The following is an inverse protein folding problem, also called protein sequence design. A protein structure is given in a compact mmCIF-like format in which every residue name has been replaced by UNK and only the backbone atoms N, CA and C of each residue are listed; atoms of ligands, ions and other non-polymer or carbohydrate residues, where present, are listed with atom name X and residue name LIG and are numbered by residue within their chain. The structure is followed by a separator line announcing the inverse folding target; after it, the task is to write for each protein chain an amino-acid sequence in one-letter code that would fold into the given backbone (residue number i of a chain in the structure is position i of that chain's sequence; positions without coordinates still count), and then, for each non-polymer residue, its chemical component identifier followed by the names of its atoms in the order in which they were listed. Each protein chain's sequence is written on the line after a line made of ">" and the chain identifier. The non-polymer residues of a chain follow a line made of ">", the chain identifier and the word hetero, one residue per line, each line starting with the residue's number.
data_IF_636767930960
#
_entry.id   IF_636767930960
#
_cell.length_a   1.000
_cell.length_b   1.000
_cell.length_c   1.000
_cell.angle_alpha   90.00
_cell.angle_beta   90.00
_cell.angle_gamma   90.00
#
_symmetry.space_group_name_H-M   'P 1'
#
loop_
_entity.id
_entity.type
_entity.pdbx_description
1 polymer ?
#
# COMPACT_ATOMS: atom_id res chain seq x y z
N UNK A 1 89.50 -2.94 -22.70
CA UNK A 1 88.36 -2.70 -21.56
C UNK A 1 87.10 -1.84 -21.85
N UNK A 2 86.93 -2.01 -22.83
CA UNK A 2 85.36 -0.69 -23.02
C UNK A 2 83.89 -2.02 -23.36
N UNK A 3 84.27 -3.34 -23.62
CA UNK A 3 83.26 -4.40 -23.70
C UNK A 3 82.98 -5.40 -22.25
N UNK A 4 83.53 -4.96 -21.44
CA UNK A 4 83.02 -5.48 -20.10
C UNK A 4 81.99 -4.40 -19.36
N UNK A 5 82.06 -3.32 -19.02
CA UNK A 5 81.34 -2.28 -19.12
C UNK A 5 79.76 -2.04 -19.68
N UNK A 6 79.69 -2.39 -20.49
CA UNK A 6 78.19 -2.33 -21.33
C UNK A 6 77.57 -3.67 -20.62
N UNK A 7 78.22 -4.90 -20.89
CA UNK A 7 77.77 -6.18 -20.38
C UNK A 7 77.13 -5.68 -19.22
N UNK A 8 77.85 -5.15 -18.01
CA UNK A 8 77.19 -4.71 -16.40
C UNK A 8 76.30 -4.32 -16.53
N UNK A 9 76.27 -2.54 -17.61
CA UNK A 9 75.18 -1.86 -17.70
C UNK A 9 73.85 -2.60 -17.77
N UNK A 10 73.62 -2.93 -18.82
CA UNK A 10 72.63 -4.16 -18.95
C UNK A 10 72.40 -5.06 -18.36
N UNK A 11 73.17 -5.75 -17.69
CA UNK A 11 72.70 -7.04 -16.68
C UNK A 11 71.57 -6.24 -15.37
N UNK A 12 72.60 -4.78 -14.91
CA UNK A 12 72.21 -3.90 -14.04
C UNK A 12 70.64 -3.50 -14.79
N UNK A 13 70.44 -2.71 -15.91
CA UNK A 13 69.23 -2.88 -16.20
C UNK A 13 68.13 -3.45 -16.21
N UNK A 14 68.79 -4.89 -16.29
CA UNK A 14 67.93 -5.82 -16.73
C UNK A 14 67.40 -6.62 -15.16
N UNK A 15 67.97 -6.75 -13.98
CA UNK A 15 68.12 -6.36 -12.90
C UNK A 15 66.68 -5.79 -12.22
N UNK A 16 66.77 -4.18 -12.64
CA UNK A 16 65.80 -3.35 -11.70
C UNK A 16 64.56 -3.59 -13.04
N UNK A 17 64.74 -3.43 -14.04
CA UNK A 17 63.31 -4.07 -14.57
C UNK A 17 62.56 -4.89 -13.88
N UNK A 18 63.49 -6.19 -14.11
CA UNK A 18 63.07 -7.12 -13.38
C UNK A 18 62.26 -7.01 -11.68
N UNK A 19 62.83 -5.98 -10.94
CA UNK A 19 62.54 -5.73 -9.58
C UNK A 19 60.97 -4.63 -9.80
N UNK A 20 61.03 -3.77 -11.09
CA UNK A 20 60.11 -3.00 -11.16
C UNK A 20 58.90 -4.08 -11.71
N UNK A 21 58.88 -4.78 -12.34
CA UNK A 21 57.79 -5.87 -12.88
C UNK A 21 57.22 -6.56 -11.46
N UNK A 22 58.05 -7.18 -10.85
CA UNK A 22 57.66 -8.22 -9.75
C UNK A 22 57.26 -6.87 -8.41
N UNK A 23 57.51 -5.83 -8.15
CA UNK A 23 56.84 -5.00 -7.48
C UNK A 23 55.27 -4.33 -7.66
N UNK A 24 55.74 -4.03 -9.91
CA UNK A 24 54.03 -3.76 -9.90
C UNK A 24 53.45 -4.77 -9.95
N UNK A 25 53.36 -6.15 -10.12
CA UNK A 25 52.76 -7.40 -10.31
C UNK A 25 51.64 -7.87 -8.32
N UNK A 26 52.93 -7.41 -7.52
CA UNK A 26 52.06 -6.85 -6.04
C UNK A 26 51.35 -6.86 -6.01
N UNK A 27 51.95 -5.18 -6.42
CA UNK A 27 50.89 -3.97 -6.09
C UNK A 27 49.40 -4.33 -6.61
N UNK A 28 49.66 -4.63 -8.05
CA UNK A 28 48.23 -5.07 -8.36
C UNK A 28 47.31 -5.97 -8.25
N UNK A 29 48.29 -7.42 -7.57
CA UNK A 29 47.20 -8.21 -6.74
C UNK A 29 46.90 -7.58 -5.66
N UNK A 30 47.69 -6.87 -4.72
CA UNK A 30 47.38 -6.03 -3.37
C UNK A 30 46.24 -5.15 -4.23
N UNK A 31 46.13 -4.21 -4.63
CA UNK A 31 44.98 -3.36 -5.34
C UNK A 31 43.60 -4.07 -5.63
N UNK A 32 44.05 -5.11 -6.40
CA UNK A 32 42.92 -6.25 -6.81
C UNK A 32 42.02 -6.83 -5.56
N UNK A 33 42.96 -7.26 -4.35
CA UNK A 33 42.74 -7.89 -3.53
C UNK A 33 41.74 -6.55 -2.31
N UNK A 34 42.40 -5.55 -2.12
CA UNK A 34 41.50 -4.40 -1.57
C UNK A 34 40.09 -3.95 -1.75
N UNK A 35 40.47 -3.66 -3.08
CA UNK A 35 38.99 -3.75 -4.25
C UNK A 35 37.89 -4.65 -3.74
N UNK A 36 38.38 -5.52 -4.25
CA UNK A 36 37.33 -6.76 -3.54
C UNK A 36 37.14 -6.69 -2.56
N UNK A 37 37.54 -6.48 -1.47
CA UNK A 37 37.34 -6.03 0.37
C UNK A 37 36.46 -4.75 0.10
N UNK A 38 36.65 -3.74 -0.11
CA UNK A 38 35.61 -2.53 -0.35
C UNK A 38 34.38 -2.87 -0.48
N UNK A 39 34.27 -3.50 -2.11
CA UNK A 39 33.25 -4.21 -2.63
C UNK A 39 32.59 -5.02 -1.81
N UNK A 40 32.98 -5.82 -1.20
CA UNK A 40 32.41 -6.58 -0.13
C UNK A 40 31.66 -5.92 1.05
N UNK A 41 32.22 -5.46 1.63
CA UNK A 41 32.09 -4.00 2.52
C UNK A 41 30.80 -3.05 2.10
N UNK A 42 30.80 -2.50 0.66
CA UNK A 42 29.88 -2.04 0.22
C UNK A 42 28.30 -2.56 0.30
N UNK A 43 28.42 -4.16 -0.45
CA UNK A 43 27.73 -4.79 -0.38
C UNK A 43 27.08 -5.19 0.98
N UNK A 44 27.78 -5.12 1.94
CA UNK A 44 27.58 -5.04 3.39
C UNK A 44 26.54 -4.04 4.33
N UNK A 45 26.56 -3.12 3.37
CA UNK A 45 25.81 -2.25 4.17
C UNK A 45 24.07 -1.75 3.80
N UNK A 46 23.39 -1.86 4.37
CA UNK A 46 22.23 -2.06 4.39
C UNK A 46 21.42 -1.18 3.64
N UNK A 47 22.01 0.53 3.47
CA UNK A 47 21.92 1.33 2.68
C UNK A 47 21.96 0.89 1.20
N UNK A 48 22.63 0.32 1.15
CA UNK A 48 22.86 0.10 -0.94
C UNK A 48 21.74 -0.96 -1.09
N UNK A 49 21.21 -1.79 -0.28
CA UNK A 49 20.01 -2.90 -0.24
C UNK A 49 18.94 -2.34 -0.10
N UNK A 50 18.72 -0.77 0.74
CA UNK A 50 17.28 -0.23 1.01
C UNK A 50 17.36 0.98 0.02
N UNK A 51 18.37 1.51 -1.15
CA UNK A 51 18.49 2.13 -1.94
C UNK A 51 17.90 1.94 -3.39
N UNK A 52 18.11 0.33 -3.31
CA UNK A 52 17.79 -0.49 -4.70
C UNK A 52 16.39 -1.25 -4.19
N UNK A 53 15.93 -1.53 -2.98
CA UNK A 53 14.48 -1.59 -2.60
C UNK A 53 13.73 -0.27 -3.05
N UNK A 54 14.30 0.28 -2.29
CA UNK A 54 13.25 2.02 -2.71
C UNK A 54 13.48 2.19 -4.65
N UNK A 55 14.38 1.95 -5.12
CA UNK A 55 14.44 2.77 -6.44
C UNK A 55 13.29 1.30 -7.59
N UNK A 56 13.50 0.15 -6.89
CA UNK A 56 12.60 -0.97 -7.53
C UNK A 56 10.78 -0.91 -7.49
N UNK A 57 10.59 -0.91 -5.80
CA UNK A 57 9.47 -1.16 -5.64
C UNK A 57 8.67 0.70 -5.16
N UNK A 58 9.35 1.58 -5.48
CA UNK A 58 8.41 2.96 -5.20
C UNK A 58 8.72 3.91 -6.27
N UNK A 59 9.95 4.28 -6.90
CA UNK A 59 10.36 5.19 -7.95
C UNK A 59 9.49 4.54 -9.36
N UNK A 60 10.23 3.68 -9.62
CA UNK A 60 9.28 2.94 -10.57
C UNK A 60 7.57 2.76 -10.65
N UNK A 61 7.09 3.93 -10.17
CA UNK A 61 5.77 3.60 -9.95
C UNK A 61 4.91 3.04 -10.88
N UNK A 62 4.53 2.03 -10.58
CA UNK A 62 4.16 1.10 -11.74
C UNK A 62 2.99 0.69 -10.61
N UNK A 63 1.65 0.80 -11.01
CA UNK A 63 0.72 -0.26 -10.18
C UNK A 63 0.91 -1.22 -9.47
N UNK A 64 1.32 -1.96 -10.85
CA UNK A 64 1.58 -3.30 -11.12
C UNK A 64 2.48 -3.62 -9.15
N UNK A 65 3.75 -2.95 -8.93
CA UNK A 65 4.96 -2.86 -7.79
C UNK A 65 4.02 -3.14 -6.37
N UNK A 66 2.43 -2.50 -6.55
CA UNK A 66 1.73 -2.59 -5.55
C UNK A 66 0.75 -3.52 -5.62
N UNK A 67 0.55 -4.45 -6.24
CA UNK A 67 -0.22 -5.39 -6.01
C UNK A 67 0.18 -6.76 -5.28
N UNK A 68 0.97 -6.73 -4.47
CA UNK A 68 1.28 -7.48 -3.61
C UNK A 68 0.83 -6.98 -2.15
N UNK A 69 -0.16 -5.89 -2.04
CA UNK A 69 -1.19 -5.08 -0.97
C UNK A 69 -2.45 -5.29 -1.29
N UNK A 70 -2.48 -6.75 -1.97
CA UNK A 70 -4.09 -6.74 -1.70
C UNK A 70 -4.38 -7.14 -0.78
N UNK A 71 -3.46 -7.37 0.41
CA UNK A 71 -4.08 -8.56 1.78
C UNK A 71 -4.83 -6.37 2.47
N UNK A 72 -4.55 -5.70 2.34
CA UNK A 72 -4.81 -4.63 3.16
C UNK A 72 -6.11 -3.95 2.70
N UNK A 73 -6.83 -4.65 0.98
CA UNK A 73 -8.02 -4.65 0.97
C UNK A 73 -9.20 -4.64 2.28
N UNK A 74 -10.17 -4.00 2.18
CA UNK A 74 -11.20 -5.06 2.99
C UNK A 74 -12.09 -6.00 1.97
N UNK A 75 -12.56 -6.82 2.02
CA UNK A 75 -13.60 -6.92 1.23
C UNK A 75 -15.09 -6.45 0.59
N UNK A 76 -15.08 -5.09 0.87
CA UNK A 76 -15.98 -4.55 0.11
C UNK A 76 -15.05 -3.71 -0.65
N UNK A 77 -13.64 -3.80 -0.83
CA UNK A 77 -12.88 -2.95 -1.78
C UNK A 77 -13.21 -3.25 -3.02
N UNK A 78 -13.36 -2.67 -4.04
CA UNK A 78 -12.85 -3.05 -5.54
C UNK A 78 -11.08 -3.69 -5.44
N UNK A 79 -11.52 -4.64 -6.32
CA UNK A 79 -9.82 -5.31 -6.11
C UNK A 79 -8.83 -4.61 -7.28
N UNK A 80 -7.71 -4.40 -6.56
CA UNK A 80 -6.54 -3.14 -7.39
C UNK A 80 -7.01 -2.14 -6.44
N UNK A 81 -8.19 -1.39 -6.26
CA UNK A 81 -7.92 -0.24 -5.35
C UNK A 81 -7.23 0.51 -4.50
N UNK A 82 -6.57 -0.68 -3.32
CA UNK A 82 -5.73 -0.37 -2.74
C UNK A 82 -4.28 0.05 -3.59
N UNK A 83 -3.56 -0.72 -4.79
CA UNK A 83 -2.69 -0.29 -5.79
C UNK A 83 -2.86 1.08 -6.55
N UNK A 84 -4.11 1.82 -6.73
CA UNK A 84 -4.49 2.61 -7.41
C UNK A 84 -4.38 3.86 -6.42
N UNK A 85 -4.64 3.64 -5.18
CA UNK A 85 -4.60 4.69 -4.41
C UNK A 85 -3.16 4.69 -3.93
N UNK A 86 -2.44 3.75 -3.33
CA UNK A 86 -0.84 3.93 -3.11
C UNK A 86 -0.29 4.32 -5.01
N UNK A 87 -0.22 4.57 -5.94
CA UNK A 87 0.09 4.77 -6.70
C UNK A 87 -0.43 6.59 -6.84
N UNK A 88 -1.40 7.03 -6.88
CA UNK A 88 -2.06 8.18 -6.33
C UNK A 88 -1.54 9.20 -5.39
N UNK A 89 -1.15 8.30 -4.44
CA UNK A 89 0.05 9.24 -3.31
C UNK A 89 1.47 9.11 -3.98
N UNK A 90 2.01 8.39 -4.76
CA UNK A 90 3.64 8.61 -5.01
C UNK A 90 3.44 9.72 -6.59
N UNK A 91 2.38 9.59 -7.50
CA UNK A 91 2.86 10.05 -8.72
C UNK A 91 2.95 11.25 -8.66
N UNK A 92 4.10 11.84 -9.64
CA UNK A 92 4.13 13.29 -9.61
C UNK A 92 4.87 13.79 -8.16
N UNK A 93 5.27 13.14 -7.29
CA UNK A 93 5.79 14.03 -6.13
C UNK A 93 6.97 13.32 -5.97
N UNK A 94 7.84 13.93 -5.11
CA UNK A 94 9.15 13.96 -4.17
C UNK A 94 9.31 12.75 -3.90
N UNK A 95 9.73 11.53 -3.86
CA UNK A 95 9.94 10.51 -2.76
C UNK A 95 11.33 10.38 -2.07
N UNK A 96 11.13 9.93 -1.38
CA UNK A 96 12.35 9.92 -0.39
C UNK A 96 12.36 8.73 0.73
N UNK A 97 13.24 7.85 1.50
CA UNK A 97 13.30 7.36 2.17
C UNK A 97 14.47 7.45 3.12
N UNK A 98 14.19 7.40 4.30
CA UNK A 98 15.08 7.53 5.32
C UNK A 98 14.70 6.66 6.86
N UNK A 99 16.42 6.04 7.67
CA UNK A 99 16.13 5.19 8.46
C UNK A 99 14.99 5.24 9.80
N UNK A 100 14.40 4.64 9.87
CA UNK A 100 13.23 4.70 11.07
C UNK A 100 13.60 3.93 12.29
N UNK A 101 13.92 2.80 12.30
CA UNK A 101 14.78 2.30 13.48
C UNK A 101 15.78 0.91 12.58
N UNK A 102 16.86 0.63 13.60
CA UNK A 102 17.62 0.25 13.23
C UNK A 102 17.77 -1.04 15.02
N UNK A 103 17.75 -2.32 14.71
CA UNK A 103 18.20 -3.26 15.53
C UNK A 103 19.15 -4.16 14.45
N UNK A 104 19.65 -4.99 15.67
CA UNK A 104 20.83 -5.76 15.48
C UNK A 104 19.77 -7.10 14.22
N UNK A 105 20.62 -7.02 12.83
CA UNK A 105 19.80 -7.80 11.76
C UNK A 105 18.91 -7.22 11.20
N UNK A 106 17.91 -6.28 11.78
CA UNK A 106 16.77 -5.90 11.09
C UNK A 106 17.04 -4.12 11.02
N UNK A 107 16.42 -3.62 9.71
CA UNK A 107 16.68 -2.14 9.80
C UNK A 107 15.05 -1.82 8.84
N UNK A 108 14.66 -0.85 9.66
CA UNK A 108 13.40 -0.16 9.05
C UNK A 108 13.33 1.00 8.23
N UNK A 109 12.80 1.53 7.50
CA UNK A 109 13.16 2.87 6.73
C UNK A 109 11.57 2.84 6.52
N UNK A 110 11.59 4.49 6.14
CA UNK A 110 10.32 5.17 6.37
C UNK A 110 10.24 5.50 5.19
N UNK A 111 9.58 5.80 3.73
CA UNK A 111 8.99 5.92 2.59
C UNK A 111 8.04 7.29 2.83
N UNK A 112 8.97 8.30 2.38
CA UNK A 112 7.84 9.55 2.04
C UNK A 112 7.31 10.33 0.72
N UNK A 113 6.55 10.66 0.93
CA UNK A 113 6.16 11.42 -0.70
C UNK A 113 5.56 13.05 -0.30
N UNK A 114 6.33 14.07 -0.92
CA UNK A 114 6.08 14.87 -0.37
C UNK A 114 6.36 15.12 0.74
N UNK A 115 7.39 14.64 1.44
CA UNK A 115 7.59 14.42 3.04
C UNK A 115 6.18 13.77 3.69
N UNK A 116 4.89 13.63 3.48
CA UNK A 116 4.21 12.52 4.67
C UNK A 116 4.88 10.87 4.46
N UNK A 117 4.74 10.63 5.44
CA UNK A 117 5.28 8.98 5.18
C UNK A 117 3.82 8.12 4.66
N UNK A 118 3.56 7.37 3.71
CA UNK A 118 2.59 6.87 3.47
C UNK A 118 3.42 5.14 3.26
N UNK A 119 4.64 4.47 3.62
CA UNK A 119 4.33 3.37 3.84
C UNK A 119 6.01 3.14 4.64
N UNK A 120 6.64 1.88 4.90
CA UNK A 120 8.05 1.57 5.72
C UNK A 120 7.57 0.45 4.74
N UNK A 121 9.34 -0.48 4.52
CA UNK A 121 10.10 -1.33 4.31
C UNK A 121 11.00 -1.92 5.44
N UNK A 122 11.50 -3.08 5.99
CA UNK A 122 12.26 -3.46 6.57
C UNK A 122 13.18 -4.62 5.87
N UNK A 123 14.41 -4.39 6.11
CA UNK A 123 15.42 -5.07 5.37
C UNK A 123 15.55 -5.80 6.62
N UNK A 124 16.42 -7.32 5.85
CA UNK A 124 16.95 -8.36 7.27
C UNK A 124 18.09 -9.24 6.66
N UNK A 125 18.92 -9.44 7.39
CA UNK A 125 20.00 -10.60 6.99
C UNK A 125 19.32 -12.06 6.23
N UNK A 126 19.81 -12.56 5.40
CA UNK A 126 19.44 -13.84 5.16
C UNK A 126 20.64 -15.05 6.57
N UNK A 127 20.49 -15.96 5.94
CA UNK A 127 21.66 -17.25 6.71
C UNK A 127 23.07 -16.90 6.24
N UNK A 128 23.10 -15.83 4.66
CA UNK A 128 24.31 -15.69 4.35
C UNK A 128 25.09 -14.68 4.69
N UNK A 129 24.10 -13.88 5.46
CA UNK A 129 24.16 -12.58 6.39
C UNK A 129 24.27 -11.38 5.23
N UNK A 130 23.66 -11.96 4.24
CA UNK A 130 23.25 -10.87 3.07
C UNK A 130 21.76 -9.87 3.59
N UNK A 131 21.79 -8.65 3.01
CA UNK A 131 20.50 -7.96 3.17
C UNK A 131 19.43 -8.10 2.13
N UNK A 132 18.49 -8.86 2.37
CA UNK A 132 17.14 -8.68 1.73
C UNK A 132 16.14 -7.85 2.22
N UNK A 133 14.89 -7.62 0.94
CA UNK A 133 13.75 -7.11 1.75
C UNK A 133 13.20 -8.44 2.27
N UNK A 134 12.52 -7.73 3.59
CA UNK A 134 12.00 -8.82 4.82
C UNK A 134 10.23 -8.50 4.24
N UNK A 135 9.85 -6.74 4.58
CA UNK A 135 8.43 -6.44 4.55
C UNK A 135 8.54 -5.57 3.65
N UNK A 136 6.95 -4.78 2.97
CA UNK A 136 6.81 -3.55 2.93
C UNK A 136 5.69 -3.39 4.06
N UNK A 137 5.23 -2.42 5.25
CA UNK A 137 3.90 -2.11 5.55
C UNK A 137 3.79 -0.62 4.69
N UNK A 138 2.25 -0.59 4.58
CA UNK A 138 1.55 0.43 4.11
C UNK A 138 1.38 1.28 5.90
N UNK A 139 1.81 2.49 5.71
CA UNK A 139 0.95 3.28 6.99
C UNK A 139 -0.13 4.75 6.50
N UNK A 140 -0.17 4.81 5.42
CA UNK A 140 -0.80 5.28 5.04
C UNK A 140 -2.35 4.75 4.45
N UNK A 141 -3.34 4.74 4.70
CA UNK A 141 -5.01 4.63 4.82
C UNK A 141 -5.51 5.72 4.54
N UNK A 142 -7.03 5.05 3.67
CA UNK A 142 -7.98 6.27 3.35
C UNK A 142 -8.52 6.12 4.72
N UNK A 143 -9.04 7.73 5.01
CA UNK A 143 -9.88 8.50 6.26
C UNK A 143 -11.08 8.88 5.94
N UNK A 144 -11.63 7.80 4.50
CA UNK A 144 -12.90 8.12 4.53
C UNK A 144 -13.78 7.32 5.37
N UNK A 145 -15.09 7.77 5.95
CA UNK A 145 -16.20 7.21 6.61
C UNK A 145 -17.51 7.09 6.02
N UNK A 146 -18.44 6.22 5.90
CA UNK A 146 -19.56 6.16 4.93
C UNK A 146 -20.52 5.21 5.90
N UNK A 147 -21.59 6.16 5.81
CA UNK A 147 -22.53 5.70 6.22
C UNK A 147 -23.86 5.71 5.43
N UNK A 148 -24.80 3.77 6.00
CA UNK A 148 -25.30 3.65 4.53
C UNK A 148 -26.94 3.28 6.15
N UNK A 149 -27.99 4.20 5.49
CA UNK A 149 -29.29 4.37 6.43
C UNK A 149 -30.08 2.89 5.51
N UNK A 150 -30.44 1.53 5.88
CA UNK A 150 -31.17 1.22 4.96
C UNK A 150 -32.50 0.32 6.30
N UNK A 151 -33.69 -0.30 5.63
CA UNK A 151 -34.70 -0.49 6.49
C UNK A 151 -33.89 -2.14 7.01
N UNK A 152 -34.26 -1.83 8.51
CA UNK A 152 -34.14 -3.52 8.91
C UNK A 152 -34.25 -5.08 7.97
N UNK A 153 -35.27 -4.94 7.45
CA UNK A 153 -35.58 -6.23 6.42
C UNK A 153 -35.19 -5.95 4.64
N UNK A 154 -33.88 -5.28 4.52
CA UNK A 154 -33.64 -4.89 3.55
C UNK A 154 -32.07 -5.60 3.38
N UNK A 155 -31.55 -5.94 2.44
CA UNK A 155 -30.23 -6.28 1.64
C UNK A 155 -29.71 -5.74 1.25
N UNK A 156 -28.52 -5.39 2.13
CA UNK A 156 -27.39 -4.20 1.64
C UNK A 156 -26.41 -4.70 0.90
N UNK A 157 -25.91 -4.18 0.15
CA UNK A 157 -24.50 -4.61 -0.67
C UNK A 157 -23.50 -3.34 -1.09
N UNK A 158 -22.34 -3.95 -1.09
CA UNK A 158 -21.06 -2.86 -1.11
C UNK A 158 -20.20 -3.03 -2.20
N UNK A 159 -20.38 -2.95 -3.45
CA UNK A 159 -19.35 -3.76 -4.47
C UNK A 159 -19.67 -4.99 -5.15
N UNK A 160 -21.15 -4.82 -4.20
CA UNK A 160 -21.78 -6.54 -4.76
C UNK A 160 -21.78 -7.25 -3.58
N UNK A 161 -21.00 -7.00 -2.66
CA UNK A 161 -20.89 -7.80 -1.35
C UNK A 161 -21.80 -7.75 -0.47
N UNK A 162 -22.41 -8.49 0.10
CA UNK A 162 -23.55 -8.51 1.25
C UNK A 162 -22.65 -7.71 2.25
N UNK A 163 -23.51 -6.36 3.00
CA UNK A 163 -22.93 -6.36 3.86
C UNK A 163 -23.24 -6.29 5.08
N UNK A 164 -22.25 -7.19 6.05
CA UNK A 164 -22.49 -7.56 7.98
C UNK A 164 -23.08 -6.98 8.60
N UNK A 165 -23.63 -7.46 9.82
CA UNK A 165 -24.54 -7.07 10.55
C UNK A 165 -23.51 -6.25 11.71
N UNK A 166 -22.36 -6.69 11.61
CA UNK A 166 -21.19 -6.09 12.69
C UNK A 166 -21.21 -4.67 11.91
N UNK A 167 -21.29 -4.55 10.80
CA UNK A 167 -21.15 -2.79 10.47
C UNK A 167 -22.24 -1.97 11.10
N UNK A 168 -23.42 -1.90 11.43
CA UNK A 168 -24.01 -1.75 12.16
C UNK A 168 -23.87 -1.08 13.44
N UNK A 169 -23.92 0.49 13.20
CA UNK A 169 -23.35 1.41 14.30
C UNK A 169 -24.91 1.78 15.08
N UNK A 170 -26.30 2.20 14.53
CA UNK A 170 -27.23 2.10 15.17
C UNK A 170 -28.76 1.66 14.59
N UNK A 171 -29.48 1.66 15.15
CA UNK A 171 -31.31 1.21 15.08
C UNK A 171 -31.73 2.66 15.19
N UNK A 172 -32.83 3.01 14.28
CA UNK A 172 -33.77 3.91 14.84
C UNK A 172 -35.03 3.66 14.02
N UNK A 173 -36.03 4.51 14.45
CA UNK A 173 -37.43 3.89 14.16
C UNK A 173 -37.82 5.18 13.37
N UNK A 174 -38.45 5.34 12.27
CA UNK A 174 -39.46 5.94 11.15
C UNK A 174 -41.15 5.25 11.54
N UNK A 175 -42.01 6.58 11.70
CA UNK A 175 -43.26 6.30 11.47
C UNK A 175 -43.83 6.60 10.18
N UNK A 176 -44.43 4.87 9.90
CA UNK A 176 -45.21 4.91 8.39
C UNK A 176 -45.69 6.49 7.93
N UNK A 177 -46.02 6.75 7.31
CA UNK A 177 -46.82 8.94 7.29
C UNK A 177 -48.17 8.61 7.60
N UNK A 178 -49.07 8.48 8.36
CA UNK A 178 -50.30 8.72 9.10
C UNK A 178 -50.94 9.37 7.84
N UNK A 179 -51.42 9.31 7.21
CA UNK A 179 -52.10 9.94 6.12
C UNK A 179 -53.54 9.46 5.98
N UNK A 180 -54.33 9.05 7.04
CA UNK A 180 -56.01 8.86 7.36
C UNK A 180 -55.85 7.68 8.29
N UNK A 181 -55.62 8.15 10.10
CA UNK A 181 -56.59 7.48 10.88
C UNK A 181 -56.00 5.91 10.96
N UNK A 182 -55.34 5.39 10.74
CA UNK A 182 -54.50 4.16 11.09
C UNK A 182 -53.33 4.23 11.92
N UNK A 183 -53.29 3.43 13.04
CA UNK A 183 -52.01 3.94 13.70
C UNK A 183 -50.40 3.11 12.90
N UNK A 184 -49.70 4.23 13.17
CA UNK A 184 -48.76 4.44 12.15
C UNK A 184 -48.06 3.23 12.52
N UNK A 185 -47.85 2.54 11.66
CA UNK A 185 -46.56 1.30 11.65
C UNK A 185 -45.05 1.85 12.35
N UNK A 186 -44.84 1.75 13.53
CA UNK A 186 -43.45 1.75 13.05
C UNK A 186 -42.05 0.76 12.88
N UNK A 187 -41.61 1.10 11.73
CA UNK A 187 -40.43 0.58 10.81
C UNK A 187 -38.88 0.74 11.46
N UNK A 188 -38.33 0.15 11.76
CA UNK A 188 -37.05 -0.16 11.71
C UNK A 188 -35.59 0.38 10.74
N UNK A 189 -34.98 1.16 11.05
CA UNK A 189 -33.79 1.85 10.36
C UNK A 189 -32.64 1.42 10.85
N UNK A 190 -31.87 1.08 9.98
CA UNK A 190 -30.13 0.49 10.58
C UNK A 190 -29.57 1.56 9.76
N UNK A 191 -28.79 2.24 10.74
CA UNK A 191 -27.12 2.68 9.90
C UNK A 191 -26.35 1.92 9.98
N UNK A 192 -25.61 1.58 9.01
CA UNK A 192 -24.23 0.69 8.66
C UNK A 192 -23.27 2.10 8.52
N UNK A 193 -21.82 1.77 8.99
CA UNK A 193 -21.01 2.29 8.78
C UNK A 193 -19.55 1.35 8.14
N UNK A 194 -18.69 2.22 7.34
CA UNK A 194 -17.63 1.72 6.46
C UNK A 194 -16.43 2.52 6.82
N UNK A 195 -15.54 2.11 7.22
CA UNK A 195 -14.53 2.95 7.10
C UNK A 195 -13.39 2.76 6.39
N UNK A 196 -12.38 3.58 5.76
CA UNK A 196 -10.73 3.27 5.23
C UNK A 196 -10.86 2.48 3.91
N UNK A 197 -12.13 2.56 2.95
CA UNK A 197 -12.31 1.87 1.82
C UNK A 197 -11.36 2.79 0.71
N UNK A 198 -10.69 1.83 -0.26
CA UNK A 198 -9.41 2.51 -1.08
C UNK A 198 -10.39 2.78 -2.30
N UNK A 199 -11.54 2.78 -2.67
CA UNK A 199 -12.50 2.95 -3.86
C UNK A 199 -13.96 3.30 -2.97
N UNK A 200 -14.41 4.44 -4.42
CA UNK A 200 -15.82 4.79 -4.13
C UNK A 200 -16.46 3.56 -4.03
N UNK A 201 -17.36 3.19 -2.99
CA UNK A 201 -18.34 2.37 -3.23
C UNK A 201 -19.12 1.93 -4.04
N UNK A 202 -20.07 0.88 -4.77
CA UNK A 202 -21.16 1.22 -5.70
C UNK A 202 -21.86 0.06 -4.45
N UNK A 203 -23.06 1.33 -3.93
CA UNK A 203 -23.95 0.64 -2.60
C UNK A 203 -24.99 0.43 -3.77
N UNK A 204 -25.75 -0.48 -3.04
CA UNK A 204 -27.01 -1.25 -3.68
C UNK A 204 -28.20 -1.66 -2.22
N UNK A 205 -29.66 -1.09 -2.23
CA UNK A 205 -30.32 -1.67 -1.06
C UNK A 205 -31.83 -1.61 -1.52
N UNK A 206 -31.58 -3.22 -1.19
CA UNK A 206 -33.26 -4.29 -1.66
C UNK A 206 -33.71 -4.79 -0.89
N UNK A 207 -34.86 -4.90 -0.72
CA UNK A 207 -35.96 -5.17 0.44
C UNK A 207 -36.10 -6.47 -0.16
N UNK A 208 -35.73 -7.52 1.25
CA UNK A 208 -35.86 -8.86 0.90
C UNK A 208 -37.01 -9.35 0.63
N UNK A 209 -38.42 -9.04 0.63
CA UNK A 209 -39.34 -9.56 1.07
C UNK A 209 -40.18 -9.60 -0.46
N UNK A 210 -39.89 -8.07 -1.24
CA UNK A 210 -40.08 -7.86 -2.62
C UNK A 210 -39.28 -7.90 -3.88
N UNK A 211 -37.88 -7.88 -3.97
CA UNK A 211 -36.87 -7.44 -4.47
C UNK A 211 -37.00 -5.84 -4.55
N UNK A 212 -37.44 -4.98 -4.30
CA UNK A 212 -37.54 -3.67 -4.81
C UNK A 212 -36.19 -2.85 -4.67
N UNK A 213 -35.72 -2.86 -5.63
CA UNK A 213 -34.45 -1.65 -5.73
C UNK A 213 -34.92 -0.20 -4.88
N UNK A 214 -34.28 0.03 -3.89
CA UNK A 214 -34.38 1.55 -3.12
C UNK A 214 -33.43 2.37 -3.56
N UNK A 215 -33.90 3.70 -4.03
CA UNK A 215 -32.90 4.33 -4.24
C UNK A 215 -32.32 5.09 -3.14
N UNK A 216 -30.85 5.85 -3.68
CA UNK A 216 -30.31 6.66 -2.21
C UNK A 216 -30.31 7.47 -2.50
N UNK A 217 -30.46 8.44 -1.09
CA UNK A 217 -30.40 9.43 -1.25
C UNK A 217 -29.16 10.36 -0.44
N UNK A 218 -28.07 11.22 -1.20
CA UNK A 218 -26.96 11.35 -0.71
C UNK A 218 -27.08 12.54 0.15
N UNK A 219 -27.00 12.75 1.24
CA UNK A 219 -26.76 13.96 2.19
C UNK A 219 -25.77 14.78 1.86
N UNK A 220 -24.66 14.20 2.21
CA UNK A 220 -23.24 14.50 1.98
C UNK A 220 -22.32 12.84 1.10
N UNK A 221 -20.84 13.80 1.01
CA UNK A 221 -20.32 12.60 0.02
C UNK A 221 -20.05 11.57 1.02
N UNK A 222 -20.53 11.13 2.03
CA UNK A 222 -20.44 9.82 3.06
C UNK A 222 -21.39 9.63 3.61
N UNK A 223 -22.92 10.22 3.16
CA UNK A 223 -23.93 9.63 4.03
C UNK A 223 -25.12 9.28 2.76
N UNK A 224 -25.18 8.02 3.20
CA UNK A 224 -26.40 7.72 1.89
C UNK A 224 -27.72 6.75 2.91
N UNK A 225 -29.03 7.62 2.27
CA UNK A 225 -30.07 7.04 2.83
C UNK A 225 -30.89 6.53 1.50
N UNK A 226 -32.25 5.35 2.24
CA UNK A 226 -32.53 4.76 1.48
C UNK A 226 -34.22 4.94 2.17
N UNK A 227 -34.17 6.02 3.21
CA UNK A 227 -35.16 6.44 3.61
C UNK A 227 -36.79 6.96 3.00
N UNK A 228 -36.46 7.83 2.23
CA UNK A 228 -36.95 8.50 1.31
C UNK A 228 -37.44 7.28 0.39
N UNK A 229 -37.11 6.87 -0.13
CA UNK A 229 -37.06 5.85 -1.26
C UNK A 229 -38.08 4.41 -0.20
N UNK A 230 -38.16 4.11 0.66
CA UNK A 230 -38.34 3.32 1.60
C UNK A 230 -40.25 3.74 1.95
N UNK A 231 -39.85 5.10 2.83
CA UNK A 231 -41.23 5.69 2.62
C UNK A 231 -42.51 5.96 1.43
N UNK A 232 -41.97 6.39 0.29
CA UNK A 232 -42.46 6.41 -0.98
C UNK A 232 -43.17 5.10 -1.07
N UNK A 233 -42.06 3.97 -1.08
CA UNK A 233 -42.58 2.50 -1.45
C UNK A 233 -43.76 2.33 -0.33
N UNK A 234 -43.30 2.42 0.51
CA UNK A 234 -44.79 1.84 2.10
C UNK A 234 -46.04 2.61 1.65
N UNK A 235 -46.10 3.95 1.22
CA UNK A 235 -46.91 4.74 0.60
C UNK A 235 -47.94 3.70 -0.85
N UNK A 236 -46.67 3.80 -1.44
CA UNK A 236 -47.20 3.15 -2.72
C UNK A 236 -48.13 1.55 -2.66
N UNK A 237 -47.53 0.90 -1.38
CA UNK A 237 -48.69 -0.57 -1.24
C UNK A 237 -49.73 0.33 -0.21
N UNK A 238 -49.91 1.01 0.73
CA UNK A 238 -50.77 1.24 1.06
C UNK A 238 -52.16 1.78 0.06
N UNK A 239 -51.54 2.83 -0.95
CA UNK A 239 -52.56 3.85 -1.71
C UNK A 239 -52.54 3.00 -2.74
N UNK A 240 -51.51 2.54 -3.45
CA UNK A 240 -51.53 1.86 -5.04
C UNK A 240 -52.52 0.94 -5.09
N UNK A 241 -52.99 0.15 -4.21
CA UNK A 241 -54.40 -0.95 -4.02
C UNK A 241 -55.58 -0.55 -4.31
N UNK A 242 -56.05 0.41 -4.40
CA UNK A 242 -56.84 0.70 -4.05
C UNK A 242 -57.66 1.22 -5.67
#
# INVERSE_FOLDING_TARGET
>A
MRKNKARGRFVFTCVWLGIFAVTYIVWAFYLSAVAQRLEDYERSRPENTAEKIFTEYFCNADPKNFSSYDDVESKYDVRGSASEYYYSLTYGKALAFTEHDSTSGLVTYSVTADGAEFARFAISKDKEGEWQLSKIILTASPSNEIYINAPKDAVVTVNGVLLDGECAVSEYMIADSPVFGGDAQKRTMITYRLDGLYSDPVLSVKLAASDVQLSLDTEDESFFSAETSYVAYLSYLYYGRN
#
